data_IF_580241310380
#
_entry.id   IF_580241310380
#
_cell.length_a   1.000
_cell.length_b   1.000
_cell.length_c   1.000
_cell.angle_alpha   90.00
_cell.angle_beta   90.00
_cell.angle_gamma   90.00
#
_symmetry.space_group_name_H-M   'P 1'
#
loop_
_entity.id
_entity.type
_entity.pdbx_description
1 polymer ?
#
# COMPACT_ATOMS: atom_id res chain seq x y z
N UNK A 1 40.42 -12.67 25.12
CA UNK A 1 38.82 -12.86 25.18
C UNK A 1 38.12 -13.02 24.08
N UNK A 2 38.42 -11.30 23.24
CA UNK A 2 37.97 -11.41 22.02
C UNK A 2 37.80 -12.45 21.03
N UNK A 3 38.76 -13.02 20.55
CA UNK A 3 38.81 -14.29 19.63
C UNK A 3 37.86 -15.05 19.76
N UNK A 4 37.68 -15.37 21.17
CA UNK A 4 36.49 -16.41 21.71
C UNK A 4 34.85 -15.84 20.94
N UNK A 5 34.88 -14.79 21.78
CA UNK A 5 33.58 -13.79 21.33
C UNK A 5 33.16 -14.10 20.01
N UNK A 6 34.30 -13.71 19.31
CA UNK A 6 34.32 -13.77 17.11
C UNK A 6 33.54 -15.18 17.38
N UNK A 7 34.24 -16.27 17.87
CA UNK A 7 34.00 -17.37 17.29
C UNK A 7 32.63 -18.06 18.19
N UNK A 8 31.99 -17.45 18.65
CA UNK A 8 31.05 -18.40 19.18
C UNK A 8 29.67 -17.08 19.48
N UNK A 9 29.95 -15.92 18.74
CA UNK A 9 28.86 -14.55 18.86
C UNK A 9 28.81 -13.99 19.99
N UNK A 10 29.21 -14.71 21.02
CA UNK A 10 28.99 -13.66 22.66
C UNK A 10 28.95 -12.76 22.97
N UNK A 11 28.58 -11.90 21.89
CA UNK A 11 29.08 -10.59 21.42
C UNK A 11 27.97 -9.64 22.97
N UNK A 12 26.81 -9.96 23.43
CA UNK A 12 25.95 -9.46 23.87
C UNK A 12 26.54 -9.72 25.85
N UNK A 13 26.99 -11.08 25.92
CA UNK A 13 27.03 -11.38 27.20
C UNK A 13 28.71 -11.25 27.34
N UNK A 14 29.53 -10.80 26.37
CA UNK A 14 30.93 -10.10 26.60
C UNK A 14 30.67 -8.65 27.16
N UNK A 15 29.83 -8.07 26.30
CA UNK A 15 29.16 -6.38 26.55
C UNK A 15 28.43 -6.16 28.07
N UNK A 16 28.26 -7.33 28.71
CA UNK A 16 26.96 -7.16 30.14
C UNK A 16 28.54 -7.55 30.99
N UNK A 17 29.40 -8.48 30.57
CA UNK A 17 30.53 -8.39 31.33
C UNK A 17 31.34 -7.42 31.58
N UNK A 18 31.68 -6.52 30.42
CA UNK A 18 32.25 -5.25 30.12
C UNK A 18 31.87 -3.86 30.95
N UNK A 19 30.17 -3.86 30.97
CA UNK A 19 29.91 -2.86 31.48
C UNK A 19 30.48 -2.16 32.39
N UNK A 20 31.50 -2.02 33.21
CA UNK A 20 31.88 -0.93 33.83
C UNK A 20 33.32 -0.70 33.42
N UNK A 21 34.30 -1.78 32.17
CA UNK A 21 35.05 -1.31 31.35
C UNK A 21 35.06 -0.87 30.03
N UNK A 22 35.30 0.74 30.07
CA UNK A 22 34.71 1.28 29.17
C UNK A 22 35.81 1.16 27.70
N UNK A 23 37.08 0.87 28.42
CA UNK A 23 38.06 0.38 26.77
C UNK A 23 37.51 -1.08 26.16
N UNK A 24 37.67 -2.25 27.31
CA UNK A 24 37.32 -3.34 26.51
C UNK A 24 36.06 -3.48 26.33
N UNK A 25 34.68 -2.83 26.68
CA UNK A 25 33.51 -2.62 25.75
C UNK A 25 33.51 -1.91 24.80
N UNK A 26 34.47 -0.81 24.34
CA UNK A 26 33.87 -0.42 23.23
C UNK A 26 34.82 -1.56 22.06
N UNK A 27 35.99 -1.88 22.49
CA UNK A 27 36.68 -2.66 21.20
C UNK A 27 36.07 -3.96 21.58
N UNK A 28 35.10 -4.59 22.39
CA UNK A 28 33.80 -5.90 22.11
C UNK A 28 32.63 -4.99 21.04
N UNK A 29 32.12 -3.92 21.38
CA UNK A 29 31.59 -3.24 20.40
C UNK A 29 31.90 -2.92 19.17
N UNK A 30 33.10 -2.77 18.75
CA UNK A 30 33.55 -2.31 17.44
C UNK A 30 33.77 -4.00 16.68
N UNK A 31 34.01 -4.75 17.45
CA UNK A 31 33.58 -6.40 16.68
C UNK A 31 32.29 -6.59 16.72
N UNK A 32 31.41 -6.48 17.11
CA UNK A 32 29.87 -6.84 17.50
C UNK A 32 29.48 -5.71 16.20
N UNK A 33 30.02 -4.66 15.80
CA UNK A 33 29.55 -4.02 14.71
C UNK A 33 30.19 -4.42 13.32
N UNK A 34 31.15 -4.98 13.61
CA UNK A 34 31.63 -5.47 12.20
C UNK A 34 30.93 -6.65 11.95
N UNK A 35 30.56 -7.72 13.27
CA UNK A 35 30.12 -8.62 12.89
C UNK A 35 28.32 -8.58 12.18
N UNK A 36 27.65 -7.48 12.58
CA UNK A 36 26.41 -7.16 12.56
C UNK A 36 26.22 -6.37 11.09
N UNK A 37 27.38 -5.58 10.57
CA UNK A 37 27.97 -5.69 9.24
C UNK A 37 27.77 -6.93 8.53
N UNK A 38 28.67 -7.61 8.35
CA UNK A 38 28.60 -9.05 7.96
C UNK A 38 27.25 -9.72 7.70
N UNK A 39 26.25 -9.53 9.06
CA UNK A 39 25.19 -9.98 8.81
C UNK A 39 23.83 -9.32 7.96
N UNK A 40 24.17 -8.14 7.33
CA UNK A 40 23.69 -7.14 6.87
C UNK A 40 22.34 -6.79 8.21
N UNK A 41 22.84 -6.50 8.98
CA UNK A 41 22.39 -5.47 10.18
C UNK A 41 22.35 -4.07 9.83
N UNK A 42 22.61 -3.64 9.10
CA UNK A 42 23.67 -2.43 8.19
C UNK A 42 22.79 -1.22 9.35
N UNK A 43 22.02 -1.05 9.90
CA UNK A 43 21.16 0.02 10.74
C UNK A 43 21.86 0.12 12.63
N UNK A 44 21.87 -1.76 13.13
CA UNK A 44 22.07 -1.58 14.15
C UNK A 44 24.11 -1.84 14.36
N UNK A 45 24.79 -2.15 13.44
CA UNK A 45 25.95 -1.85 12.58
C UNK A 45 26.43 -0.43 12.87
N UNK A 46 25.75 0.83 12.42
CA UNK A 46 25.59 2.07 12.32
C UNK A 46 25.75 2.66 13.20
N UNK A 47 24.98 2.09 14.03
CA UNK A 47 24.50 2.64 15.56
C UNK A 47 25.57 2.39 16.69
N UNK A 48 26.58 1.00 16.05
CA UNK A 48 27.20 0.70 17.04
C UNK A 48 28.80 0.93 16.89
N UNK A 49 28.90 1.71 15.37
CA UNK A 49 30.03 2.28 15.12
C UNK A 49 29.66 4.08 15.73
N UNK A 50 28.43 4.57 15.45
CA UNK A 50 28.48 5.92 16.15
C UNK A 50 28.28 5.97 17.42
N UNK A 51 27.89 4.43 18.28
CA UNK A 51 28.39 5.05 19.48
C UNK A 51 29.81 4.78 19.85
N UNK A 52 30.96 4.44 19.32
CA UNK A 52 32.21 4.32 19.15
C UNK A 52 32.81 6.16 18.76
N UNK A 53 32.02 6.75 18.55
CA UNK A 53 32.62 8.13 17.73
C UNK A 53 33.21 7.75 16.44
N UNK A 54 33.13 6.46 15.79
CA UNK A 54 33.94 6.07 14.13
C UNK A 54 32.51 6.14 13.04
N UNK A 55 32.46 7.86 13.03
CA UNK A 55 31.76 7.99 11.92
C UNK A 55 31.46 7.64 10.67
N UNK A 56 33.30 7.38 10.54
CA UNK A 56 33.74 6.98 9.09
C UNK A 56 33.04 5.58 8.92
N UNK A 57 32.93 4.29 9.37
CA UNK A 57 32.66 3.30 8.98
C UNK A 57 30.44 3.61 9.76
N UNK A 58 30.50 4.49 10.57
CA UNK A 58 28.30 4.48 10.57
C UNK A 58 28.32 5.27 9.40
N UNK A 59 28.71 6.20 8.83
CA UNK A 59 28.39 6.85 7.86
C UNK A 59 28.32 5.45 6.42
N UNK A 60 29.24 4.76 6.01
CA UNK A 60 29.04 3.66 5.38
C UNK A 60 28.14 2.31 5.51
N UNK A 61 27.59 1.97 6.63
CA UNK A 61 26.76 1.26 7.70
C UNK A 61 25.62 1.71 7.20
N UNK A 62 25.15 2.93 7.57
CA UNK A 62 24.14 3.83 6.89
C UNK A 62 23.40 4.11 5.34
N UNK A 63 24.31 4.27 4.87
CA UNK A 63 24.51 4.29 3.45
C UNK A 63 24.11 2.75 2.82
N UNK A 64 24.64 1.84 3.06
CA UNK A 64 24.18 0.21 2.76
C UNK A 64 22.51 -0.09 3.65
N UNK A 65 22.36 0.86 4.35
CA UNK A 65 20.94 0.76 4.85
C UNK A 65 19.88 1.40 4.30
N UNK A 66 19.91 2.50 3.41
CA UNK A 66 19.27 3.42 2.75
C UNK A 66 18.81 4.93 3.76
N UNK A 67 19.92 4.76 4.87
CA UNK A 67 19.15 5.68 6.23
C UNK A 67 19.95 6.91 5.68
N UNK A 68 19.53 7.51 4.89
CA UNK A 68 20.40 8.69 4.12
C UNK A 68 20.35 9.97 5.07
N UNK A 69 19.58 10.57 6.14
CA UNK A 69 19.58 11.04 7.61
C UNK A 69 21.01 11.06 8.10
N UNK A 70 21.42 9.79 8.90
CA UNK A 70 22.03 9.31 9.57
C UNK A 70 23.03 9.13 8.73
N UNK A 71 23.17 8.37 7.75
CA UNK A 71 24.40 8.52 6.77
C UNK A 71 24.95 9.96 6.80
N UNK A 72 24.34 10.78 6.06
CA UNK A 72 25.04 12.15 5.83
C UNK A 72 24.98 12.85 6.96
N UNK A 73 24.25 12.75 8.34
CA UNK A 73 24.88 13.22 9.45
C UNK A 73 26.31 12.86 10.32
N UNK A 74 26.57 11.89 9.73
CA UNK A 74 27.72 10.66 10.32
C UNK A 74 28.72 11.28 9.49
N UNK A 75 28.51 11.62 8.13
CA UNK A 75 29.87 12.10 7.28
C UNK A 75 30.24 13.57 7.48
N UNK A 76 29.06 14.26 8.08
CA UNK A 76 29.17 15.90 8.17
C UNK A 76 30.25 15.65 9.60
N UNK A 77 30.14 14.59 10.45
CA UNK A 77 31.21 14.43 11.60
C UNK A 77 32.41 14.64 10.80
N UNK A 78 33.02 13.61 9.97
CA UNK A 78 34.04 13.34 9.64
C UNK A 78 34.61 14.75 9.18
N UNK A 79 35.91 14.70 8.87
CA UNK A 79 36.56 16.24 8.30
C UNK A 79 36.72 15.68 6.45
N UNK A 80 35.72 14.97 6.07
CA UNK A 80 35.29 15.16 4.42
C UNK A 80 35.14 16.87 3.89
N UNK A 81 35.56 16.63 2.58
CA UNK A 81 35.51 17.76 1.26
C UNK A 81 34.29 17.80 1.12
N UNK A 82 33.61 19.20 1.15
CA UNK A 82 32.21 19.19 0.32
C UNK A 82 31.99 18.58 -0.88
N UNK A 83 33.03 18.31 -1.56
CA UNK A 83 33.09 18.02 -2.70
C UNK A 83 32.58 16.01 -2.52
N UNK A 84 32.98 15.18 -1.62
CA UNK A 84 33.07 13.74 -1.20
C UNK A 84 31.32 13.56 -0.14
N UNK A 85 30.79 15.26 0.85
CA UNK A 85 29.76 15.23 1.19
C UNK A 85 28.10 15.05 -0.24
N UNK A 86 29.01 15.87 -1.42
CA UNK A 86 27.93 16.03 -2.22
C UNK A 86 27.63 14.72 -3.00
N UNK A 87 29.03 14.16 -3.74
CA UNK A 87 29.38 12.56 -3.87
C UNK A 87 28.14 11.37 -3.37
N UNK A 88 28.16 11.61 -1.88
CA UNK A 88 27.73 10.70 -0.93
C UNK A 88 25.99 10.97 -1.30
N UNK A 89 25.64 12.56 -1.07
CA UNK A 89 24.57 12.67 -1.23
C UNK A 89 23.74 12.63 -2.81
N UNK A 90 24.58 12.90 -3.39
CA UNK A 90 23.86 12.00 -5.00
C UNK A 90 23.90 10.39 -5.31
N UNK A 91 24.78 9.51 -4.21
CA UNK A 91 24.48 8.57 -4.29
C UNK A 91 23.63 7.94 -3.32
N UNK A 92 23.01 8.34 -2.37
CA UNK A 92 21.95 8.50 -1.55
C UNK A 92 20.78 8.95 -2.29
N UNK A 93 20.55 10.21 -3.31
CA UNK A 93 19.46 10.50 -3.53
C UNK A 93 18.49 9.43 -4.27
N UNK A 94 19.58 8.27 -4.59
CA UNK A 94 17.60 7.65 -6.04
C UNK A 94 17.27 7.02 -4.42
N UNK A 95 17.87 6.80 -3.52
CA UNK A 95 17.32 5.22 -2.40
C UNK A 95 15.57 6.06 -2.04
N UNK A 96 15.44 7.24 -1.64
CA UNK A 96 14.43 7.73 -1.40
C UNK A 96 13.27 7.60 -2.26
N UNK A 97 14.01 8.02 -3.91
CA UNK A 97 13.01 7.98 -5.48
C UNK A 97 12.76 6.97 -5.47
N UNK A 98 13.30 5.46 -5.52
CA UNK A 98 12.89 4.16 -5.78
C UNK A 98 11.67 3.93 -4.43
N UNK A 99 11.86 4.42 -3.11
CA UNK A 99 10.93 4.01 -2.39
C UNK A 99 9.58 5.17 -2.53
N UNK A 100 9.74 6.00 -3.61
CA UNK A 100 8.85 7.07 -3.20
C UNK A 100 8.72 7.71 -2.56
N UNK A 101 9.75 8.33 -1.59
CA UNK A 101 9.03 9.28 -0.94
C UNK A 101 10.39 10.53 -1.35
N UNK A 102 9.60 11.20 -2.07
CA UNK A 102 9.99 12.57 -2.78
C UNK A 102 10.51 13.61 -2.13
N UNK A 103 9.89 13.62 -0.93
CA UNK A 103 10.04 14.61 -0.05
C UNK A 103 11.43 14.78 0.65
N UNK A 104 12.02 13.94 0.92
CA UNK A 104 13.21 13.15 1.31
C UNK A 104 14.36 13.60 -0.11
N UNK A 105 13.96 12.86 -1.16
CA UNK A 105 14.87 12.86 -1.91
C UNK A 105 14.96 14.50 -2.37
N UNK A 106 13.91 15.62 -2.52
CA UNK A 106 13.99 16.93 -2.65
C UNK A 106 15.06 17.30 -1.53
N UNK A 107 15.07 17.11 -0.33
CA UNK A 107 15.30 17.55 0.46
C UNK A 107 17.07 17.51 0.43
N UNK A 108 17.46 16.22 -0.10
CA UNK A 108 19.03 15.88 -0.11
C UNK A 108 19.49 16.86 -1.17
N UNK A 109 18.84 17.18 -2.22
CA UNK A 109 18.67 17.76 -3.83
C UNK A 109 19.17 19.06 -2.93
N UNK A 110 18.47 19.72 -2.10
CA UNK A 110 18.23 21.24 -2.17
C UNK A 110 19.26 21.33 -1.12
N UNK A 111 19.48 20.64 0.04
CA UNK A 111 20.21 20.95 1.59
C UNK A 111 21.77 20.41 1.21
N UNK A 112 21.97 19.34 0.28
CA UNK A 112 23.53 18.99 0.26
C UNK A 112 23.89 19.34 -0.85
N UNK A 113 23.25 19.21 -2.25
CA UNK A 113 23.79 19.81 -3.69
C UNK A 113 23.52 20.87 -4.13
N UNK A 114 22.83 21.70 -3.43
CA UNK A 114 22.16 23.34 -3.59
C UNK A 114 21.24 23.14 -5.06
N UNK A 115 20.99 22.00 -5.65
CA UNK A 115 20.30 22.30 -6.79
C UNK A 115 18.83 21.85 -6.41
N UNK A 116 18.02 23.54 -6.58
CA UNK A 116 16.49 24.02 -6.45
C UNK A 116 16.14 23.18 -7.49
N UNK A 117 16.42 23.12 -8.92
CA UNK A 117 15.46 22.55 -9.87
C UNK A 117 15.26 21.57 -10.22
N UNK A 118 16.42 20.45 -9.75
CA UNK A 118 15.94 18.87 -9.51
C UNK A 118 15.20 18.80 -8.29
N UNK A 119 15.59 19.43 -6.80
CA UNK A 119 14.54 20.00 -5.61
C UNK A 119 12.52 19.86 -6.49
N UNK A 120 12.99 21.46 -6.77
CA UNK A 120 11.74 21.43 -7.15
C UNK A 120 10.80 20.70 -8.04
N UNK A 121 11.62 20.23 -9.13
CA UNK A 121 10.35 18.57 -9.94
C UNK A 121 10.21 17.57 -9.23
N UNK A 122 11.70 17.58 -8.15
CA UNK A 122 10.93 16.03 -7.44
C UNK A 122 9.84 16.58 -6.12
N UNK A 123 10.20 17.41 -5.99
CA UNK A 123 8.40 18.00 -4.56
C UNK A 123 7.53 17.65 -5.63
N UNK A 124 7.44 18.60 -6.67
CA UNK A 124 5.95 18.28 -7.90
C UNK A 124 5.77 17.09 -7.92
N UNK A 125 6.77 15.67 -8.52
CA UNK A 125 6.46 14.45 -8.37
C UNK A 125 5.49 13.95 -7.07
N UNK A 126 6.21 14.62 -5.73
CA UNK A 126 5.23 13.60 -4.59
C UNK A 126 4.11 14.92 -4.18
N UNK A 127 3.16 15.62 -5.08
CA UNK A 127 2.30 16.66 -4.67
C UNK A 127 2.85 17.73 -3.83
N UNK A 128 4.20 17.58 -3.42
CA UNK A 128 4.76 18.59 -2.01
C UNK A 128 5.03 20.18 -3.08
N UNK A 129 3.61 20.69 -3.31
CA UNK A 129 3.41 21.99 -4.71
C UNK A 129 3.85 23.39 -3.41
N UNK A 130 3.36 23.07 -2.04
CA UNK A 130 3.76 24.27 -1.13
C UNK A 130 4.97 24.77 -0.75
N UNK A 131 5.93 23.37 -0.77
CA UNK A 131 7.49 23.70 -0.38
C UNK A 131 8.34 23.79 -1.60
N UNK A 132 7.82 23.37 -2.78
CA UNK A 132 8.18 23.45 -3.83
C UNK A 132 8.44 25.37 -4.76
N UNK A 133 6.72 25.89 -4.18
CA UNK A 133 6.65 27.24 -3.97
C UNK A 133 7.32 27.92 -2.96
N UNK A 134 7.34 27.82 -1.95
CA UNK A 134 8.26 28.21 -1.05
C UNK A 134 9.53 28.48 -0.98
N UNK A 135 10.51 27.15 -1.57
CA UNK A 135 12.19 27.05 -2.00
C UNK A 135 12.43 27.80 -2.96
N UNK A 136 11.18 28.43 -4.18
CA UNK A 136 11.24 28.89 -5.51
C UNK A 136 11.27 30.76 -4.62
N UNK A 137 10.08 30.75 -4.16
CA UNK A 137 10.25 32.39 -3.63
C UNK A 137 11.63 32.52 -2.55
N UNK A 138 11.65 31.85 -1.63
CA UNK A 138 12.90 31.85 -0.68
C UNK A 138 13.93 31.99 -1.41
N UNK A 139 14.54 31.53 -2.50
CA UNK A 139 15.40 31.39 -3.31
C UNK A 139 15.37 32.04 -4.22
N UNK A 140 14.00 32.76 -4.64
CA UNK A 140 14.61 34.61 -5.95
C UNK A 140 14.43 33.70 -7.03
N UNK A 141 14.42 32.61 -7.48
CA UNK A 141 14.34 31.51 -8.67
C UNK A 141 13.33 31.67 -9.88
N UNK A 142 12.84 32.73 -9.87
CA UNK A 142 10.84 32.78 -10.35
C UNK A 142 10.93 32.34 -11.79
N UNK A 143 12.13 31.62 -12.29
CA UNK A 143 12.10 30.58 -14.31
C UNK A 143 11.72 29.36 -13.76
N UNK A 144 11.64 29.24 -11.98
CA UNK A 144 11.42 27.58 -11.85
C UNK A 144 9.85 27.51 -11.38
N UNK A 145 9.11 29.43 -11.81
CA UNK A 145 7.63 28.74 -11.04
C UNK A 145 6.98 28.11 -12.61
N UNK A 146 8.08 27.74 -13.76
CA UNK A 146 6.96 27.31 -15.09
C UNK A 146 7.17 25.78 -15.02
N UNK A 147 8.26 25.17 -14.14
CA UNK A 147 8.54 24.02 -13.88
C UNK A 147 7.46 23.68 -12.70
N UNK A 148 7.30 24.73 -12.02
CA UNK A 148 5.55 23.85 -11.20
C UNK A 148 4.66 23.82 -11.45
N UNK A 149 4.24 24.86 -12.66
CA UNK A 149 3.24 24.41 -13.48
C UNK A 149 2.57 23.61 -14.09
N UNK A 150 4.14 23.19 -14.41
CA UNK A 150 4.49 21.69 -15.55
C UNK A 150 4.39 20.93 -14.61
N UNK A 151 4.52 20.62 -13.14
CA UNK A 151 3.90 19.65 -12.63
C UNK A 151 2.34 19.77 -12.10
N UNK A 152 1.74 20.39 -12.01
CA UNK A 152 0.65 20.83 -11.57
C UNK A 152 -0.15 20.43 -12.83
N UNK A 153 0.36 20.40 -13.90
CA UNK A 153 -0.61 20.42 -15.07
C UNK A 153 -0.45 18.71 -15.14
N UNK A 154 0.80 17.97 -15.21
CA UNK A 154 0.82 16.52 -15.21
C UNK A 154 0.22 16.25 -14.01
N UNK A 155 0.22 16.15 -12.72
CA UNK A 155 -0.68 16.35 -11.64
C UNK A 155 -2.17 16.25 -11.93
N UNK A 156 -2.42 17.12 -12.43
CA UNK A 156 -4.23 17.86 -13.03
C UNK A 156 -4.76 16.30 -13.73
N UNK A 157 -3.36 16.01 -15.18
CA UNK A 157 -3.90 14.57 -15.97
C UNK A 157 -4.27 13.45 -15.33
N UNK A 158 -3.18 13.27 -14.61
CA UNK A 158 -2.32 11.89 -13.64
C UNK A 158 -4.38 11.33 -12.76
N UNK A 159 -4.11 12.57 -11.85
CA UNK A 159 -5.38 12.22 -11.13
C UNK A 159 -6.35 12.11 -11.98
N UNK A 160 -7.30 12.90 -13.08
CA UNK A 160 -8.17 13.01 -13.58
C UNK A 160 -7.92 11.57 -14.18
N UNK A 161 -7.60 11.13 -15.08
CA UNK A 161 -7.48 9.47 -15.94
C UNK A 161 -7.97 8.62 -14.53
N UNK A 162 -6.95 8.62 -13.20
CA UNK A 162 -7.26 7.29 -12.47
C UNK A 162 -8.56 7.93 -11.92
N UNK A 163 -9.30 9.06 -11.90
CA UNK A 163 -10.69 8.80 -11.07
C UNK A 163 -11.80 9.05 -12.45
N UNK A 164 -11.51 8.76 -13.64
CA UNK A 164 -12.42 8.75 -14.53
C UNK A 164 -12.41 7.01 -14.66
N UNK A 165 -11.04 6.07 -14.58
CA UNK A 165 -10.80 5.04 -14.61
C UNK A 165 -11.53 4.53 -13.08
N UNK A 166 -11.63 4.96 -11.82
CA UNK A 166 -12.27 5.14 -11.18
C UNK A 166 -14.07 5.05 -11.53
N UNK A 167 -14.32 6.02 -11.86
CA UNK A 167 -15.90 5.77 -12.03
C UNK A 167 -15.91 5.19 -13.33
N UNK A 168 -15.61 4.57 -14.17
CA UNK A 168 -15.23 4.01 -15.16
C UNK A 168 -15.75 2.66 -14.69
N UNK A 169 -14.76 2.15 -13.83
CA UNK A 169 -15.08 0.58 -13.26
C UNK A 169 -16.31 0.96 -11.99
N UNK A 170 -16.72 1.61 -11.05
CA UNK A 170 -17.90 1.68 -10.49
C UNK A 170 -19.01 1.65 -11.78
N UNK A 171 -19.26 2.26 -12.80
CA UNK A 171 -20.28 2.22 -13.70
C UNK A 171 -20.39 0.82 -14.56
N UNK A 172 -19.31 -0.33 -14.53
CA UNK A 172 -19.44 -1.42 -14.86
C UNK A 172 -19.76 -2.73 -14.01
N UNK A 173 -18.82 -2.09 -12.72
CA UNK A 173 -19.01 -3.18 -11.58
C UNK A 173 -20.32 -3.89 -10.81
N UNK A 174 -20.94 -2.16 -10.72
CA UNK A 174 -21.62 -2.41 -9.68
C UNK A 174 -23.00 -2.22 -10.59
N UNK A 175 -23.45 -2.60 -11.76
CA UNK A 175 -24.63 -3.25 -12.49
C UNK A 175 -24.56 -4.56 -12.58
N UNK A 176 -23.61 -4.85 -13.30
CA UNK A 176 -22.68 -6.35 -12.81
C UNK A 176 -23.70 -6.94 -11.43
N UNK A 177 -22.65 -6.74 -10.57
CA UNK A 177 -23.01 -6.86 -9.15
C UNK A 177 -24.83 -7.32 -9.36
N UNK A 178 -25.56 -6.48 -9.78
CA UNK A 178 -26.94 -6.15 -9.56
C UNK A 178 -27.76 -7.95 -10.41
N UNK A 179 -27.42 -7.54 -11.65
CA UNK A 179 -27.10 -9.15 -12.60
C UNK A 179 -27.37 -10.23 -11.94
N UNK A 180 -25.70 -10.29 -11.38
CA UNK A 180 -25.03 -11.48 -10.84
C UNK A 180 -25.61 -11.83 -9.65
N UNK A 181 -26.37 -10.93 -8.66
CA UNK A 181 -27.65 -10.90 -7.87
C UNK A 181 -28.69 -11.88 -8.04
N UNK A 182 -29.04 -11.09 -9.06
CA UNK A 182 -30.35 -11.78 -9.61
C UNK A 182 -30.53 -13.04 -10.26
N UNK A 183 -29.64 -13.36 -10.94
CA UNK A 183 -29.23 -14.69 -11.32
C UNK A 183 -28.91 -15.64 -10.29
N UNK A 184 -28.32 -14.71 -9.31
CA UNK A 184 -28.19 -15.71 -7.53
C UNK A 184 -29.21 -16.12 -7.09
N UNK A 185 -30.22 -15.21 -7.59
CA UNK A 185 -31.83 -15.33 -6.53
C UNK A 185 -32.58 -16.13 -6.91
N UNK A 186 -32.67 -16.19 -9.02
CA UNK A 186 -33.24 -16.96 -9.36
C UNK A 186 -32.64 -18.47 -9.95
N UNK A 187 -31.79 -18.49 -9.51
CA UNK A 187 -31.00 -19.83 -9.28
C UNK A 187 -29.79 -20.63 -8.46
N UNK A 188 -29.90 -20.32 -7.22
CA UNK A 188 -28.98 -20.94 -6.42
C UNK A 188 -28.09 -21.79 -6.64
N UNK A 189 -28.78 -22.75 -6.63
CA UNK A 189 -27.97 -23.69 -7.48
C UNK A 189 -27.19 -24.22 -8.38
N UNK A 190 -27.47 -23.74 -9.47
CA UNK A 190 -26.76 -23.55 -10.81
C UNK A 190 -24.95 -23.36 -10.57
N UNK A 191 -24.95 -22.31 -9.56
CA UNK A 191 -23.23 -22.13 -9.20
C UNK A 191 -22.60 -23.70 -8.47
N UNK A 192 -23.85 -24.48 -7.87
CA UNK A 192 -23.34 -26.32 -7.61
C UNK A 192 -23.27 -27.03 -8.61
N UNK A 193 -24.48 -26.90 -9.51
CA UNK A 193 -24.69 -27.88 -10.77
C UNK A 193 -23.70 -27.97 -11.90
N UNK A 194 -22.43 -28.00 -10.77
CA UNK A 194 -20.82 -28.57 -11.56
C UNK A 194 -20.77 -29.86 -11.70
N UNK A 195 -21.69 -30.64 -11.29
CA UNK A 195 -21.65 -32.11 -10.81
C UNK A 195 -22.80 -32.54 -10.96
N UNK A 196 -24.14 -32.41 -11.65
CA UNK A 196 -24.93 -33.07 -12.07
C UNK A 196 -25.63 -33.48 -12.77
N UNK A 197 -24.86 -34.63 -14.05
CA UNK A 197 -25.16 -35.63 -14.95
C UNK A 197 -26.93 -35.33 -15.10
N UNK A 198 -27.23 -34.65 -15.95
CA UNK A 198 -28.79 -34.74 -16.47
C UNK A 198 -29.41 -33.67 -16.52
N UNK A 199 -29.75 -33.16 -17.67
CA UNK A 199 -31.18 -32.84 -18.59
C UNK A 199 -30.99 -32.23 -19.78
N UNK A 200 -29.75 -32.40 -21.08
CA UNK A 200 -29.94 -32.53 -22.15
C UNK A 200 -29.05 -33.29 -22.75
N UNK A 201 -29.18 -34.54 -24.01
CA UNK A 201 -28.10 -34.93 -24.05
C UNK A 201 -27.62 -34.38 -25.65
N UNK A 202 -26.39 -33.50 -25.17
CA UNK A 202 -25.53 -33.26 -26.19
C UNK A 202 -24.36 -33.94 -25.74
N UNK A 203 -24.36 -34.73 -26.88
CA UNK A 203 -22.87 -36.15 -26.89
C UNK A 203 -21.51 -35.18 -27.06
N UNK A 204 -20.94 -34.96 -25.96
CA UNK A 204 -19.78 -34.60 -25.85
C UNK A 204 -18.95 -35.04 -26.22
N UNK A 205 -18.02 -35.50 -27.51
CA UNK A 205 -17.13 -36.42 -27.87
C UNK A 205 -16.51 -36.98 -26.60
N UNK A 206 -16.25 -38.08 -26.76
CA UNK A 206 -15.70 -39.02 -25.45
C UNK A 206 -14.08 -39.22 -25.69
N UNK A 207 -13.92 -38.51 -26.64
CA UNK A 207 -12.37 -38.72 -26.91
C UNK A 207 -11.61 -37.35 -26.66
N UNK A 208 -12.14 -36.76 -25.85
CA UNK A 208 -11.37 -34.93 -24.61
C UNK A 208 -11.46 -35.76 -23.82
N UNK A 209 -10.30 -36.05 -23.02
CA UNK A 209 -10.67 -36.86 -21.42
C UNK A 209 -10.18 -35.73 -20.85
N UNK A 210 -10.89 -35.23 -19.98
CA UNK A 210 -11.21 -34.63 -19.09
C UNK A 210 -10.98 -34.99 -17.85
N UNK A 211 -9.66 -35.93 -17.66
CA UNK A 211 -9.12 -36.70 -16.75
C UNK A 211 -9.30 -35.27 -15.63
N UNK A 212 -10.30 -35.45 -14.69
CA UNK A 212 -10.04 -34.22 -13.03
C UNK A 212 -8.86 -35.16 -12.67
N UNK A 213 -7.52 -34.33 -12.78
CA UNK A 213 -6.36 -34.48 -12.42
C UNK A 213 -6.42 -33.54 -10.92
N UNK A 214 -6.06 -34.17 -10.30
CA UNK A 214 -6.39 -33.88 -8.56
C UNK A 214 -5.80 -33.33 -8.41
N UNK A 215 -5.64 -31.83 -8.85
CA UNK A 215 -5.02 -30.58 -8.45
C UNK A 215 -5.87 -29.40 -8.26
N UNK A 216 -7.33 -29.73 -8.34
CA UNK A 216 -8.65 -28.72 -8.56
C UNK A 216 -8.66 -28.41 -7.24
N UNK A 217 -7.75 -29.23 -5.99
CA UNK A 217 -8.23 -28.87 -4.07
C UNK A 217 -7.13 -28.01 -3.87
N UNK A 218 -6.88 -26.53 -4.60
CA UNK A 218 -6.66 -25.29 -3.67
C UNK A 218 -6.82 -23.82 -4.42
N UNK A 219 -8.41 -23.66 -4.29
CA UNK A 219 -8.30 -22.49 -4.11
C UNK A 219 -8.09 -21.09 -4.88
N UNK A 220 -8.63 -21.70 -6.16
CA UNK A 220 -8.41 -21.02 -7.48
C UNK A 220 -9.82 -20.62 -8.27
N UNK A 221 -10.45 -21.66 -8.28
CA UNK A 221 -12.11 -21.51 -8.94
C UNK A 221 -13.12 -21.19 -8.32
N UNK A 222 -13.62 -19.87 -7.42
CA UNK A 222 -14.40 -19.51 -6.91
C UNK A 222 -14.62 -17.99 -8.02
N UNK A 223 -14.49 -18.59 -9.35
CA UNK A 223 -15.25 -17.39 -10.58
C UNK A 223 -16.55 -18.14 -11.24
N UNK A 224 -17.41 -17.56 -10.94
CA UNK A 224 -18.84 -18.16 -11.41
C UNK A 224 -19.17 -18.29 -13.14
N UNK A 225 -19.65 -19.29 -13.02
CA UNK A 225 -20.11 -19.38 -14.44
C UNK A 225 -21.36 -18.22 -15.07
N UNK A 226 -21.80 -17.34 -14.23
CA UNK A 226 -22.55 -16.08 -14.31
C UNK A 226 -22.22 -15.21 -15.06
N UNK A 227 -20.86 -15.04 -15.30
CA UNK A 227 -19.41 -14.12 -15.94
C UNK A 227 -19.68 -14.79 -17.47
N UNK A 228 -20.76 -14.75 -18.34
CA UNK A 228 -20.50 -14.79 -19.65
C UNK A 228 -19.24 -14.13 -20.18
N UNK A 229 -18.43 -14.33 -20.79
CA UNK A 229 -16.92 -13.86 -21.85
C UNK A 229 -17.59 -13.03 -23.00
N UNK A 230 -17.61 -11.83 -21.97
CA UNK A 230 -18.05 -10.77 -23.42
C UNK A 230 -16.92 -10.38 -24.08
N UNK A 231 -16.71 -11.20 -24.97
CA UNK A 231 -15.64 -11.13 -26.34
C UNK A 231 -15.48 -9.07 -26.57
N UNK A 232 -14.07 -8.30 -25.52
CA UNK A 232 -14.12 -7.46 -26.26
C UNK A 232 -13.64 -6.18 -24.67
N UNK A 233 -13.28 -6.92 -23.85
CA UNK A 233 -12.51 -5.97 -23.11
C UNK A 233 -11.76 -6.97 -21.81
N UNK A 234 -10.79 -7.52 -22.20
CA UNK A 234 -9.74 -8.54 -21.46
C UNK A 234 -9.12 -7.80 -20.28
N UNK A 235 -10.01 -7.48 -19.52
CA UNK A 235 -9.18 -7.17 -17.63
C UNK A 235 -8.58 -8.57 -17.74
N UNK A 236 -7.32 -9.19 -18.35
CA UNK A 236 -6.61 -10.17 -17.80
C UNK A 236 -5.67 -9.20 -16.55
N UNK A 237 -6.02 -8.87 -15.53
CA UNK A 237 -5.22 -8.35 -14.30
C UNK A 237 -5.97 -9.55 -12.91
N UNK A 238 -5.77 -10.61 -13.42
CA UNK A 238 -5.84 -11.59 -12.29
C UNK A 238 -4.73 -11.23 -11.14
N UNK A 239 -4.03 -10.17 -10.78
CA UNK A 239 -2.91 -10.14 -9.84
C UNK A 239 -3.43 -9.83 -8.13
N UNK A 240 -4.83 -8.93 -8.55
CA UNK A 240 -5.66 -8.30 -6.99
C UNK A 240 -5.92 -9.53 -6.25
N UNK A 241 -6.32 -10.94 -6.63
CA UNK A 241 -6.74 -11.91 -5.48
C UNK A 241 -5.63 -12.50 -4.99
N UNK A 242 -5.14 -11.97 -4.38
CA UNK A 242 -3.97 -12.96 -3.05
C UNK A 242 -4.11 -12.11 -2.05
N UNK A 243 -5.22 -12.28 -1.16
CA UNK A 243 -6.03 -11.58 -0.02
C UNK A 243 -5.80 -13.05 0.95
N UNK A 244 -4.72 -13.39 1.38
CA UNK A 244 -4.83 -14.19 2.25
C UNK A 244 -4.53 -13.64 3.36
N UNK A 245 -5.16 -14.16 4.79
CA UNK A 245 -4.89 -13.77 6.00
C UNK A 245 -3.25 -12.77 6.26
N UNK A 246 -2.62 -13.57 5.66
CA UNK A 246 -0.64 -12.93 5.85
C UNK A 246 -0.32 -12.10 5.00
N UNK A 247 -1.35 -12.25 3.81
CA UNK A 247 -1.27 -10.44 2.85
C UNK A 247 -1.59 -9.63 3.86
N UNK A 248 -3.19 -9.37 4.37
CA UNK A 248 -3.73 -8.95 5.02
C UNK A 248 -2.91 -8.24 6.24
N UNK A 249 -2.34 -9.09 7.33
CA UNK A 249 -1.31 -8.89 8.13
C UNK A 249 -0.17 -7.80 7.18
N UNK A 250 0.54 -8.43 6.56
CA UNK A 250 1.38 -7.93 5.95
C UNK A 250 1.58 -6.32 5.26
N UNK A 251 0.05 -5.75 4.61
CA UNK A 251 -0.40 -4.64 4.38
C UNK A 251 -0.71 -4.03 5.53
N UNK A 252 -1.21 -4.48 6.42
CA UNK A 252 -1.88 -3.85 8.09
C UNK A 252 -0.33 -3.73 8.23
N UNK A 253 0.72 -3.94 8.61
CA UNK A 253 1.91 -3.62 8.82
C UNK A 253 2.62 -2.90 8.12
N UNK A 254 2.55 -2.86 6.59
CA UNK A 254 2.66 -1.54 5.97
C UNK A 254 1.93 -0.83 6.07
N UNK A 255 0.83 -0.53 6.24
CA UNK A 255 -0.36 0.65 6.75
C UNK A 255 0.19 1.50 7.92
N UNK A 256 0.31 0.28 9.23
CA UNK A 256 0.78 0.40 10.54
C UNK A 256 2.37 1.56 10.02
N UNK A 257 3.05 1.63 9.40
CA UNK A 257 4.65 2.04 9.11
C UNK A 257 4.51 3.13 8.47
N UNK A 258 3.28 3.73 8.12
CA UNK A 258 3.48 5.35 7.84
C UNK A 258 1.91 6.13 7.88
N UNK A 259 1.87 7.14 8.69
CA UNK A 259 0.33 7.74 8.72
C UNK A 259 0.06 7.99 7.45
N UNK A 260 -0.28 7.10 5.95
CA UNK A 260 -0.81 7.55 4.90
C UNK A 260 -1.93 8.72 4.89
N UNK A 261 -1.35 9.66 4.30
CA UNK A 261 -2.28 10.70 4.12
C UNK A 261 -3.60 10.71 3.90
N UNK A 262 -4.25 11.08 4.15
CA UNK A 262 -5.88 10.83 4.36
C UNK A 262 -6.55 10.47 3.06
N UNK A 263 -7.63 9.46 2.47
CA UNK A 263 -7.78 9.54 1.26
C UNK A 263 -8.29 10.69 0.38
N UNK A 264 -7.72 11.41 -0.48
CA UNK A 264 -7.80 12.57 -1.27
C UNK A 264 -7.06 14.04 -0.65
N UNK A 265 -6.27 13.97 0.02
CA UNK A 265 -4.99 15.06 0.85
C UNK A 265 -4.24 15.56 -0.45
N UNK A 266 -3.95 14.26 -1.15
CA UNK A 266 -2.90 14.65 -2.46
C UNK A 266 -3.77 15.25 -3.65
N UNK A 267 -5.34 15.37 -3.39
CA UNK A 267 -5.85 15.57 -4.50
C UNK A 267 -6.11 16.71 -3.80
N UNK A 268 -6.24 17.12 -2.65
CA UNK A 268 -6.36 18.71 -2.10
C UNK A 268 -5.68 19.30 -2.58
N UNK A 269 -4.14 18.86 -1.78
CA UNK A 269 -2.97 19.38 -1.99
C UNK A 269 -2.79 20.69 -3.64
N UNK A 270 -3.27 19.45 -4.77
CA UNK A 270 -3.43 19.45 -6.49
C UNK A 270 -4.27 20.66 -6.12
N UNK A 271 -4.91 21.21 -6.13
CA UNK A 271 -6.34 21.87 -6.03
C UNK A 271 -5.91 22.91 -5.42
N UNK A 272 -5.80 23.07 -4.05
CA UNK A 272 -4.63 24.67 -3.41
C UNK A 272 -3.64 24.75 -4.26
N UNK A 273 -2.72 24.18 -5.19
CA UNK A 273 -1.72 24.73 -6.21
C UNK A 273 -2.16 24.96 -7.36
N UNK A 274 -3.04 24.54 -8.02
CA UNK A 274 -3.77 25.08 -8.88
C UNK A 274 -4.37 26.55 -9.22
N UNK A 275 -5.07 26.38 -7.78
CA UNK A 275 -5.59 27.68 -7.32
C UNK A 275 -4.83 28.74 -7.21
N UNK A 276 -3.77 28.91 -6.28
CA UNK A 276 -2.64 29.74 -6.00
C UNK A 276 -1.95 29.82 -7.39
N UNK A 277 -1.53 29.04 -8.83
CA UNK A 277 -0.91 29.11 -9.97
C UNK A 277 -2.33 30.04 -10.86
N UNK A 278 -3.49 30.48 -10.75
CA UNK A 278 -4.29 31.14 -11.72
C UNK A 278 -5.06 30.00 -12.63
N UNK A 279 -5.31 28.32 -12.18
CA UNK A 279 -5.29 27.64 -13.13
C UNK A 279 -6.53 26.94 -12.44
N UNK A 280 -7.89 28.00 -12.42
CA UNK A 280 -8.87 27.86 -12.34
C UNK A 280 -9.64 26.94 -12.26
N UNK A 281 -10.07 26.68 -13.85
CA UNK A 281 -10.82 25.39 -14.59
C UNK A 281 -10.18 24.31 -13.77
N UNK A 282 -8.86 24.00 -14.41
CA UNK A 282 -8.20 22.63 -14.38
C UNK A 282 -8.69 22.33 -12.59
N UNK A 283 -8.24 23.24 -11.63
CA UNK A 283 -9.13 23.20 -10.15
C UNK A 283 -10.41 22.53 -9.99
N UNK A 284 -10.97 22.50 -10.41
CA UNK A 284 -12.70 22.61 -10.51
C UNK A 284 -12.83 21.65 -11.15
N UNK A 285 -12.25 21.13 -12.20
CA UNK A 285 -12.47 19.87 -12.87
C UNK A 285 -12.08 18.78 -12.34
N UNK A 286 -10.62 19.05 -11.76
CA UNK A 286 -10.13 17.76 -10.33
C UNK A 286 -11.20 17.93 -9.85
N UNK A 287 -12.00 18.47 -8.94
CA UNK A 287 -12.43 18.48 -8.15
C UNK A 287 -13.92 18.39 -7.95
N UNK A 288 -14.03 18.29 -9.09
CA UNK A 288 -16.28 18.02 -10.02
C UNK A 288 -16.02 16.64 -9.51
N UNK A 289 -14.46 16.07 -10.61
CA UNK A 289 -14.28 14.38 -10.52
C UNK A 289 -13.75 14.15 -9.51
N UNK A 290 -13.00 14.38 -8.00
CA UNK A 290 -13.49 13.65 -7.16
C UNK A 290 -15.15 13.76 -6.08
N UNK A 291 -15.43 14.44 -6.14
CA UNK A 291 -16.92 14.42 -5.79
C UNK A 291 -17.87 13.80 -6.41
N UNK A 292 -17.26 13.71 -7.44
CA UNK A 292 -18.29 12.41 -8.56
C UNK A 292 -18.22 10.98 -8.43
N UNK A 293 -17.29 10.91 -8.09
CA UNK A 293 -16.46 9.48 -7.49
C UNK A 293 -16.94 9.28 -5.91
N UNK A 294 -16.76 10.12 -5.42
CA UNK A 294 -16.49 9.58 -4.01
C UNK A 294 -18.41 10.23 -3.15
N UNK A 295 -19.05 10.31 -4.18
CA UNK A 295 -20.78 10.23 -4.59
C UNK A 295 -21.15 8.90 -4.99
N UNK A 296 -20.57 8.69 -6.08
CA UNK A 296 -20.47 7.35 -6.34
C UNK A 296 -20.61 6.33 -5.75
N UNK A 297 -19.65 6.51 -5.11
CA UNK A 297 -18.80 5.31 -4.20
C UNK A 297 -19.67 5.08 -3.13
N UNK A 298 -20.60 6.45 -2.10
CA UNK A 298 -21.49 6.34 -0.95
C UNK A 298 -22.66 5.55 -1.98
N UNK A 299 -23.16 6.38 -3.09
CA UNK A 299 -24.14 5.62 -3.46
C UNK A 299 -24.06 3.92 -3.44
N UNK A 300 -23.34 3.75 -4.01
CA UNK A 300 -23.22 2.17 -4.24
C UNK A 300 -22.84 1.17 -2.50
N UNK A 301 -22.26 2.02 -1.50
CA UNK A 301 -21.90 1.25 -0.39
C UNK A 301 -22.59 0.13 0.72
N UNK A 302 -23.87 0.85 0.78
CA UNK A 302 -24.90 0.09 0.92
C UNK A 302 -25.14 -0.92 0.09
N UNK A 303 -25.53 -0.89 -1.27
CA UNK A 303 -25.65 -2.07 -2.11
C UNK A 303 -24.45 -3.21 -2.22
N UNK A 304 -23.67 -2.47 -2.07
CA UNK A 304 -22.31 -3.84 -2.14
C UNK A 304 -21.88 -4.37 -1.28
N UNK A 305 -22.12 -4.00 -0.34
CA UNK A 305 -22.17 -4.46 1.65
C UNK A 305 -23.74 -5.11 1.88
N UNK A 306 -24.61 -4.95 0.97
CA UNK A 306 -26.04 -5.56 1.95
C UNK A 306 -26.08 -5.07 2.96
N UNK A 307 -25.49 -3.51 3.66
CA UNK A 307 -26.31 -3.23 4.86
C UNK A 307 -27.63 -2.94 5.62
N UNK A 308 -28.37 -2.39 4.00
CA UNK A 308 -30.26 -2.45 4.52
C UNK A 308 -30.63 -3.64 4.44
N UNK A 309 -30.16 -4.87 3.95
CA UNK A 309 -30.89 -5.98 4.25
C UNK A 309 -30.96 -6.86 5.44
N UNK A 310 -29.77 -6.24 5.77
CA UNK A 310 -29.08 -6.96 7.64
C UNK A 310 -30.26 -5.73 8.41
N UNK A 311 -30.56 -5.04 8.32
CA UNK A 311 -30.93 -4.45 9.52
C UNK A 311 -32.71 -5.40 9.49
N UNK A 312 -33.39 -5.23 8.14
CA UNK A 312 -34.86 -6.03 8.30
C UNK A 312 -34.79 -7.53 8.82
N UNK A 313 -33.85 -8.00 8.75
CA UNK A 313 -33.24 -9.46 9.05
C UNK A 313 -33.41 -9.33 11.14
N UNK A 314 -32.95 -7.99 11.51
CA UNK A 314 -32.81 -7.92 12.54
C UNK A 314 -33.86 -7.34 13.76
N UNK A 315 -34.83 -7.04 12.55
CA UNK A 315 -36.05 -6.50 13.29
C UNK A 315 -37.20 -7.49 12.90
N UNK A 316 -37.37 -8.38 12.03
CA UNK A 316 -38.52 -9.34 12.04
C UNK A 316 -38.00 -10.48 12.70
N UNK A 317 -36.87 -10.29 13.59
CA UNK A 317 -36.46 -11.93 14.45
C UNK A 317 -36.96 -11.55 15.59
N UNK A 318 -37.54 -10.33 16.10
CA UNK A 318 -37.86 -10.26 17.61
C UNK A 318 -39.75 -10.73 17.79
N UNK A 319 -40.00 -11.81 17.48
CA UNK A 319 -41.36 -12.71 18.20
C UNK A 319 -40.88 -13.51 19.64
N UNK A 320 -41.97 -13.62 20.64
CA UNK A 320 -41.58 -13.75 21.71
C UNK A 320 -40.76 -14.64 21.70
N UNK A 321 -40.33 -14.54 22.87
CA UNK A 321 -38.93 -15.42 23.73
C UNK A 321 -39.47 -17.00 24.05
N UNK A 322 -38.68 -17.81 22.94
CA UNK A 322 -38.36 -19.32 22.73
C UNK A 322 -37.35 -19.90 23.31
N UNK A 323 -36.82 -20.64 23.90
CA UNK A 323 -35.56 -20.96 24.13
C UNK A 323 -34.93 -21.23 22.52
N UNK A 324 -33.54 -20.55 22.77
CA UNK A 324 -32.75 -20.95 21.55
C UNK A 324 -32.11 -22.55 22.22
N UNK A 325 -32.64 -23.52 21.31
CA UNK A 325 -31.53 -24.51 21.15
C UNK A 325 -30.05 -24.28 20.80
N UNK A 326 -29.29 -24.35 21.85
CA UNK A 326 -27.81 -24.13 21.63
C UNK A 326 -27.38 -25.20 20.19
N UNK A 327 -27.20 -24.41 19.18
CA UNK A 327 -26.31 -25.15 18.22
C UNK A 327 -25.19 -25.74 18.50
N UNK A 328 -25.50 -26.98 18.29
CA UNK A 328 -23.85 -28.28 18.46
C UNK A 328 -23.09 -27.06 17.32
N UNK A 329 -21.91 -26.81 17.95
CA UNK A 329 -20.54 -26.43 16.99
C UNK A 329 -20.31 -27.93 16.44
N UNK A 330 -21.27 -28.63 15.29
CA UNK A 330 -20.88 -29.81 14.64
C UNK A 330 -19.52 -29.34 14.34
N UNK A 331 -18.31 -30.73 14.52
CA UNK A 331 -16.69 -30.47 13.71
C UNK A 331 -16.47 -30.10 12.54
N UNK A 332 -15.82 -29.09 12.18
CA UNK A 332 -15.53 -29.04 10.77
C UNK A 332 -15.66 -29.77 10.01
N UNK A 333 -16.01 -30.32 8.84
CA UNK A 333 -15.81 -31.43 8.14
C UNK A 333 -14.60 -31.56 7.61
N UNK A 334 -13.83 -32.62 7.59
CA UNK A 334 -12.39 -32.64 6.73
C UNK A 334 -12.65 -32.84 5.04
N UNK A 335 -11.36 -32.86 4.61
CA UNK A 335 -11.53 -32.86 2.85
C UNK A 335 -12.40 -31.82 1.74
N UNK A 336 -12.99 -32.25 1.18
CA UNK A 336 -13.57 -31.81 0.23
C UNK A 336 -15.14 -30.41 1.31
N UNK A 337 -16.45 -31.48 2.23
CA UNK A 337 -17.50 -30.86 2.86
C UNK A 337 -16.60 -30.02 3.43
N UNK A 338 -15.47 -29.85 3.97
CA UNK A 338 -14.71 -28.72 5.00
C UNK A 338 -14.26 -27.43 3.83
N UNK A 339 -14.02 -27.14 2.60
CA UNK A 339 -14.00 -26.44 1.82
C UNK A 339 -15.37 -25.84 1.75
N UNK A 340 -16.64 -26.65 1.40
CA UNK A 340 -17.29 -26.22 1.19
C UNK A 340 -18.30 -25.79 2.47
N UNK A 341 -18.24 -25.89 3.53
CA UNK A 341 -18.57 -25.45 4.97
C UNK A 341 -18.16 -24.12 5.31
N UNK A 342 -16.61 -24.31 4.85
CA UNK A 342 -15.70 -23.02 5.03
C UNK A 342 -16.54 -22.03 3.82
N UNK A 343 -17.11 -22.11 2.81
CA UNK A 343 -17.45 -21.30 1.94
C UNK A 343 -18.84 -20.61 1.89
N UNK A 344 -19.58 -21.52 2.98
CA UNK A 344 -20.78 -20.92 3.52
C UNK A 344 -20.96 -20.45 4.34
N UNK A 345 -19.99 -20.88 5.07
CA UNK A 345 -19.42 -19.87 6.50
C UNK A 345 -18.99 -18.36 6.06
N UNK A 346 -18.02 -18.18 5.30
CA UNK A 346 -17.75 -17.27 4.42
C UNK A 346 -18.55 -16.32 3.72
N UNK A 347 -19.20 -17.39 3.12
CA UNK A 347 -21.12 -16.22 2.93
C UNK A 347 -22.11 -15.07 3.97
N UNK A 348 -21.59 -16.22 5.43
CA UNK A 348 -22.26 -15.52 6.23
C UNK A 348 -21.39 -15.08 6.91
N UNK A 349 -19.89 -14.65 6.70
CA UNK A 349 -18.84 -14.25 7.20
C UNK A 349 -19.72 -12.42 7.08
N UNK A 350 -19.84 -11.79 8.07
CA UNK A 350 -20.08 -9.92 7.72
C UNK A 350 -19.08 -9.27 7.60
N UNK A 351 -19.60 -8.66 5.75
CA UNK A 351 -18.76 -8.33 5.21
C UNK A 351 -19.08 -6.76 5.83
N UNK A 352 -17.89 -6.34 6.56
CA UNK A 352 -18.38 -4.58 6.92
C UNK A 352 -17.97 -3.30 6.08
N UNK A 353 -19.16 -2.81 5.66
CA UNK A 353 -18.58 -1.63 4.79
C UNK A 353 -17.29 -0.61 4.97
N UNK A 354 -16.60 -0.27 4.25
CA UNK A 354 -15.62 0.59 4.57
C UNK A 354 -15.70 1.84 4.94
N UNK A 355 -15.11 2.78 5.89
CA UNK A 355 -15.49 4.40 5.68
C UNK A 355 -15.09 4.50 4.60
N UNK A 356 -15.99 5.41 4.34
CA UNK A 356 -15.60 6.49 2.92
C UNK A 356 -16.16 7.94 3.82
N UNK A 357 -14.42 8.72 3.85
CA UNK A 357 -14.17 9.89 3.93
C UNK A 357 -15.46 10.82 3.02
N UNK A 358 -15.45 11.84 3.24
CA UNK A 358 -15.68 12.87 2.13
C UNK A 358 -15.27 14.13 2.14
N UNK A 359 -15.05 14.19 0.90
CA UNK A 359 -13.84 14.90 0.37
C UNK A 359 -14.20 16.55 0.54
N UNK A 360 -13.33 16.91 1.20
CA UNK A 360 -13.85 18.62 1.67
C UNK A 360 -13.11 19.27 0.95
N UNK A 361 -13.95 20.05 0.38
CA UNK A 361 -13.51 21.16 -1.27
C UNK A 361 -13.28 21.97 -0.80
N UNK A 362 -12.28 22.98 -1.92
CA UNK A 362 -11.63 24.15 -1.59
C UNK A 362 -13.10 25.09 -1.87
N UNK A 363 -13.79 26.01 -0.47
CA UNK A 363 -14.37 27.22 -0.67
C UNK A 363 -14.46 28.05 -1.76
N UNK A 364 -13.55 28.19 -2.22
CA UNK A 364 -13.29 29.77 -3.63
C UNK A 364 -13.52 29.00 -4.81
N UNK A 365 -14.03 27.29 -4.86
CA UNK A 365 -14.68 26.72 -5.98
C UNK A 365 -16.11 26.34 -5.93
N UNK A 366 -16.66 26.34 -4.99
CA UNK A 366 -18.17 25.98 -4.64
C UNK A 366 -18.83 27.17 -5.53
#
# INVERSE_FOLDING_TARGET
LEQYVVKHELYSDALALYRYQTERYDEVMRLYAEFLSSRSKFKEAGIAYEYLSDYTSASEAYRAANLWREALSSATLVPLSASEIAELALALADGPVESKDFFAAASIHLDYLADVETAVRTWCKGYFFAEALRVVGLRGRRNLLETVDAGLTEGSAAVTELLADCKSQLGAQVPRLRELRLKKAEDPLAFLDGTTPTASGADIPDNISLAPTDTSTSGGTFMTRYTSRSSGSGTLSTTATRKTSKNRRREERKRARGKKAPVGAEVAWLVEGLMRRKMRERAAAVEAAMRKVVGMCHGCLDEVFQVGERKMEREDGDGPAGGVPEEEEGARPSGGDGVFWDAMEEGRRRREAPVVKAFEGLALLE
#
